data_IF_277439457601
#
_entry.id   IF_277439457601
#
_cell.length_a   1.000
_cell.length_b   1.000
_cell.length_c   1.000
_cell.angle_alpha   90.00
_cell.angle_beta   90.00
_cell.angle_gamma   90.00
#
_symmetry.space_group_name_H-M   'P 1'
#
loop_
_entity.id
_entity.type
_entity.pdbx_description
1 polymer ?
#
# COMPACT_ATOMS: atom_id res chain seq x y z
N UNK A 1 -24.77 14.14 14.39
CA UNK A 1 -24.95 14.64 13.19
C UNK A 1 -26.01 13.21 12.35
N UNK A 2 -27.09 13.50 12.10
CA UNK A 2 -27.66 12.23 11.43
C UNK A 2 -27.03 11.33 10.11
N UNK A 3 -26.96 9.88 10.70
CA UNK A 3 -25.85 8.97 9.28
C UNK A 3 -26.16 9.61 7.74
N UNK A 4 -27.83 10.01 7.36
CA UNK A 4 -27.42 10.10 6.17
C UNK A 4 -26.90 11.74 5.66
N UNK A 5 -26.73 12.94 6.83
CA UNK A 5 -25.86 13.78 6.79
C UNK A 5 -24.06 13.57 6.89
N UNK A 6 -23.85 12.53 7.20
CA UNK A 6 -22.55 12.31 7.63
C UNK A 6 -21.90 11.37 6.06
N UNK A 7 -22.77 11.01 5.58
CA UNK A 7 -22.72 10.15 4.36
C UNK A 7 -22.84 11.38 3.12
N UNK A 8 -23.30 11.94 3.05
CA UNK A 8 -23.35 13.44 2.07
C UNK A 8 -22.03 14.37 2.30
N UNK A 9 -21.48 13.98 3.42
CA UNK A 9 -20.38 14.83 4.00
C UNK A 9 -19.07 13.93 3.58
N UNK A 10 -19.00 12.85 3.72
CA UNK A 10 -18.40 11.75 3.53
C UNK A 10 -17.65 11.95 2.09
N UNK A 11 -19.18 11.50 0.77
CA UNK A 11 -19.14 12.05 -0.38
C UNK A 11 -18.78 13.26 -0.92
N UNK A 12 -18.90 14.54 -0.17
CA UNK A 12 -19.03 15.22 -0.88
C UNK A 12 -17.60 15.87 -0.95
N UNK A 13 -16.30 15.63 0.53
CA UNK A 13 -15.29 15.65 1.11
C UNK A 13 -14.23 14.88 -0.15
N UNK A 14 -14.72 13.33 -0.11
CA UNK A 14 -13.75 12.15 -1.40
C UNK A 14 -13.89 12.48 -2.26
N UNK A 15 -15.11 13.05 -3.08
CA UNK A 15 -15.04 13.53 -4.36
C UNK A 15 -14.80 14.26 -4.72
N UNK A 16 -14.95 15.66 -3.57
CA UNK A 16 -13.82 17.25 -3.74
C UNK A 16 -12.62 16.78 -3.60
N UNK A 17 -12.10 16.24 -2.36
CA UNK A 17 -10.96 15.77 -2.79
C UNK A 17 -10.17 15.04 -4.18
N UNK A 18 -11.03 14.22 -4.60
CA UNK A 18 -10.72 14.27 -6.16
C UNK A 18 -10.88 14.88 -6.95
N UNK A 19 -11.64 15.34 -7.51
CA UNK A 19 -11.74 16.69 -8.66
C UNK A 19 -10.81 17.43 -8.22
N UNK A 20 -10.25 17.63 -7.37
CA UNK A 20 -8.80 18.70 -6.56
C UNK A 20 -7.80 18.37 -7.30
N UNK A 21 -7.53 16.76 -6.86
CA UNK A 21 -6.41 15.65 -7.20
C UNK A 21 -6.32 15.92 -8.84
N UNK A 22 -7.69 15.42 -9.60
CA UNK A 22 -7.76 15.96 -11.16
C UNK A 22 -6.83 17.08 -11.54
N UNK A 23 -7.66 18.52 -11.15
CA UNK A 23 -7.47 19.49 -11.32
C UNK A 23 -5.80 19.87 -11.14
N UNK A 24 -5.10 19.82 -10.18
CA UNK A 24 -4.43 19.63 -9.55
C UNK A 24 -2.84 19.34 -10.40
N UNK A 25 -3.47 17.25 -10.72
CA UNK A 25 -2.25 16.66 -10.99
C UNK A 25 -2.30 17.34 -12.40
N UNK A 26 -3.81 17.30 -13.42
CA UNK A 26 -3.80 17.39 -14.65
C UNK A 26 -2.95 18.60 -15.65
N UNK A 27 -2.95 19.45 -14.65
CA UNK A 27 -2.25 20.77 -14.99
C UNK A 27 -0.89 20.90 -14.49
N UNK A 28 -0.72 19.78 -13.83
CA UNK A 28 1.08 20.29 -12.96
C UNK A 28 1.06 21.36 -12.27
N UNK A 29 0.01 21.51 -11.22
CA UNK A 29 -0.17 22.93 -10.25
C UNK A 29 0.21 22.26 -8.86
N UNK A 30 0.40 22.80 -7.89
CA UNK A 30 0.98 22.61 -6.47
C UNK A 30 0.49 21.24 -6.52
N UNK A 31 1.57 20.75 -5.30
CA UNK A 31 0.76 19.40 -4.65
C UNK A 31 2.07 18.23 -5.00
N UNK A 32 2.61 17.74 -5.82
CA UNK A 32 3.65 16.93 -6.19
C UNK A 32 5.35 17.99 -6.47
N UNK A 33 5.81 17.57 -6.11
CA UNK A 33 7.40 18.03 -6.85
C UNK A 33 7.90 17.68 -7.96
N UNK A 34 7.36 16.86 -8.24
CA UNK A 34 7.31 15.53 -9.61
C UNK A 34 6.36 16.11 -11.23
N UNK A 35 6.29 16.83 -11.38
CA UNK A 35 5.65 16.72 -12.84
C UNK A 35 5.49 15.37 -13.24
N UNK A 36 3.96 15.30 -13.58
CA UNK A 36 3.76 14.44 -14.60
C UNK A 36 4.13 13.62 -15.76
N UNK A 37 4.53 14.62 -16.48
CA UNK A 37 5.12 14.62 -18.09
C UNK A 37 7.04 14.26 -17.99
N UNK A 38 7.33 14.90 -16.88
CA UNK A 38 8.73 14.29 -16.56
C UNK A 38 8.89 12.83 -16.30
N UNK A 39 8.15 12.46 -15.37
CA UNK A 39 7.74 11.29 -14.56
C UNK A 39 7.83 10.07 -15.91
N UNK A 40 7.38 10.50 -17.09
CA UNK A 40 7.42 9.47 -18.62
C UNK A 40 8.34 9.11 -18.44
N UNK A 41 9.78 9.43 -18.29
CA UNK A 41 10.94 9.16 -18.30
C UNK A 41 11.70 7.64 -17.13
N UNK A 42 11.27 6.82 -18.17
CA UNK A 42 11.59 5.32 -16.75
C UNK A 42 12.88 5.68 -15.54
N UNK A 43 12.57 5.14 -14.65
CA UNK A 43 14.11 4.88 -14.02
C UNK A 43 14.66 4.20 -14.53
N UNK A 44 16.30 4.66 -14.66
CA UNK A 44 17.36 3.43 -15.58
C UNK A 44 17.24 3.92 -17.19
N UNK A 45 16.66 4.20 -17.67
CA UNK A 45 17.05 4.55 -19.03
C UNK A 45 16.15 3.42 -19.63
N UNK A 46 14.76 2.74 -19.00
CA UNK A 46 13.84 2.09 -19.22
C UNK A 46 13.00 2.88 -19.79
N UNK A 47 12.16 2.16 -20.75
CA UNK A 47 11.29 3.01 -21.83
C UNK A 47 10.04 3.48 -21.65
N UNK A 48 9.37 4.78 -22.00
CA UNK A 48 8.81 5.76 -21.83
C UNK A 48 7.52 4.79 -20.90
N UNK A 49 7.15 5.53 -19.39
CA UNK A 49 6.30 4.80 -18.69
C UNK A 49 5.07 5.51 -19.47
N UNK A 50 3.67 4.65 -19.84
CA UNK A 50 2.30 4.82 -20.02
C UNK A 50 2.03 6.14 -19.40
N UNK A 51 1.30 6.71 -19.56
CA UNK A 51 0.64 8.03 -19.75
C UNK A 51 0.13 8.16 -18.15
N UNK A 52 -0.96 6.57 -18.04
CA UNK A 52 -1.60 6.79 -17.01
C UNK A 52 -0.74 6.56 -15.71
N UNK A 53 0.37 5.55 -16.10
CA UNK A 53 1.04 5.34 -14.63
C UNK A 53 1.87 6.77 -14.55
N UNK A 54 2.12 7.30 -15.09
CA UNK A 54 3.06 8.61 -14.78
C UNK A 54 2.04 9.94 -14.46
N UNK A 55 0.75 9.74 -13.97
CA UNK A 55 -0.23 10.51 -13.99
C UNK A 55 -0.50 10.22 -12.71
N UNK A 56 -0.45 8.53 -12.43
CA UNK A 56 -0.49 8.36 -10.72
C UNK A 56 0.50 8.32 -10.12
N UNK A 57 1.65 8.33 -10.49
CA UNK A 57 2.91 8.20 -10.19
C UNK A 57 3.32 9.87 -9.18
N UNK A 58 2.85 9.81 -7.95
CA UNK A 58 2.64 10.67 -6.85
C UNK A 58 4.02 10.45 -5.64
N UNK A 59 4.41 11.35 -5.54
CA UNK A 59 5.73 11.15 -4.02
C UNK A 59 4.95 10.70 -3.00
N UNK A 60 5.70 9.89 -2.87
CA UNK A 60 4.63 9.03 -1.51
C UNK A 60 5.83 9.59 0.06
N UNK A 61 7.08 9.41 -0.53
CA UNK A 61 8.27 10.03 0.66
C UNK A 61 8.87 11.17 0.15
N UNK A 62 8.86 12.39 1.16
CA UNK A 62 7.57 12.83 2.11
C UNK A 62 6.20 12.48 1.12
N UNK A 63 5.02 12.33 1.95
CA UNK A 63 3.37 12.42 1.42
C UNK A 63 3.37 13.75 0.95
N UNK A 64 3.24 13.51 -0.61
CA UNK A 64 2.42 14.68 -1.28
C UNK A 64 1.34 15.19 -1.30
N UNK A 65 0.76 16.29 -1.51
CA UNK A 65 -0.83 16.65 -1.28
C UNK A 65 -1.53 15.60 -2.41
N UNK A 66 -1.15 15.72 -3.48
CA UNK A 66 -1.53 15.12 -4.38
C UNK A 66 -1.62 12.98 -4.73
N UNK A 67 -0.59 12.59 -3.76
CA UNK A 67 -0.56 11.67 -3.63
C UNK A 67 -1.55 11.53 -1.96
N UNK A 68 -1.78 12.14 -0.92
CA UNK A 68 -2.57 12.18 -0.11
C UNK A 68 -4.08 12.20 -0.80
N UNK A 69 -4.32 13.56 -1.52
CA UNK A 69 -5.84 13.42 -2.06
C UNK A 69 -6.19 12.33 -3.04
N UNK A 70 -5.12 11.75 -3.72
CA UNK A 70 -5.49 10.54 -5.00
C UNK A 70 -5.86 9.36 -3.53
N UNK A 71 -5.50 9.51 -2.66
CA UNK A 71 -5.63 7.61 -1.63
C UNK A 71 -6.74 8.02 -0.82
N UNK A 72 -6.75 9.28 0.19
CA UNK A 72 -7.48 9.60 1.11
C UNK A 72 -9.12 10.09 0.37
N UNK A 73 -9.25 10.55 -0.76
CA UNK A 73 -10.46 11.21 -1.24
C UNK A 73 -11.37 9.68 -1.86
N UNK A 74 -10.55 8.72 -2.63
CA UNK A 74 -11.65 7.52 -2.57
C UNK A 74 -12.13 7.08 -1.53
N UNK A 75 -11.04 6.92 -0.55
CA UNK A 75 -10.89 6.08 0.96
C UNK A 75 -12.37 6.62 1.83
N UNK A 76 -12.36 8.01 1.56
CA UNK A 76 -13.60 8.58 2.24
C UNK A 76 -14.68 8.91 1.51
N UNK A 77 -14.83 8.70 0.12
CA UNK A 77 -15.88 8.17 -0.51
C UNK A 77 -16.41 7.39 -0.60
N UNK A 78 -15.59 6.44 -0.27
CA UNK A 78 -16.22 4.60 0.31
C UNK A 78 -16.84 4.83 1.49
N UNK A 79 -16.38 5.11 2.56
CA UNK A 79 -17.06 4.83 3.96
C UNK A 79 -18.50 4.61 3.78
N UNK A 80 -18.89 5.19 2.99
CA UNK A 80 -20.50 5.20 3.33
C UNK A 80 -21.60 3.69 3.14
N UNK A 81 -20.05 3.06 1.56
CA UNK A 81 -20.21 1.89 1.13
C UNK A 81 -19.73 0.43 1.92
N UNK A 82 -18.73 0.66 2.64
CA UNK A 82 -18.19 0.02 3.13
C UNK A 82 -18.55 -0.17 4.93
N UNK A 83 -19.48 0.77 4.89
CA UNK A 83 -20.40 0.53 5.99
C UNK A 83 -21.91 -0.51 6.08
N UNK A 84 -21.93 -0.77 4.83
CA UNK A 84 -23.13 -1.88 4.56
C UNK A 84 -22.43 -2.83 4.05
N UNK A 85 -21.11 -2.93 3.79
CA UNK A 85 -20.72 -4.13 3.42
C UNK A 85 -20.93 -5.48 4.46
N UNK A 86 -21.61 -6.43 4.58
CA UNK A 86 -21.38 -7.63 5.02
C UNK A 86 -21.23 -8.99 4.42
N UNK A 87 -20.30 -9.83 5.20
CA UNK A 87 -19.88 -11.15 4.53
C UNK A 87 -18.75 -11.90 5.17
N UNK A 88 -18.34 -12.83 5.06
CA UNK A 88 -17.14 -13.73 5.15
C UNK A 88 -16.09 -12.56 4.67
N UNK A 89 -16.17 -12.32 3.07
CA UNK A 89 -15.19 -11.55 2.73
C UNK A 89 -14.65 -10.37 3.76
N UNK A 90 -15.53 -9.53 4.49
CA UNK A 90 -16.22 -8.19 4.70
C UNK A 90 -15.18 -8.99 6.28
N UNK A 91 -15.84 -9.79 7.00
CA UNK A 91 -15.12 -10.04 8.23
C UNK A 91 -13.91 -10.79 7.68
N UNK A 92 -13.07 -10.59 6.81
CA UNK A 92 -11.90 -11.85 6.50
C UNK A 92 -10.98 -10.55 6.48
N UNK A 93 -11.27 -9.37 5.89
CA UNK A 93 -10.78 -8.23 5.70
C UNK A 93 -10.56 -7.45 7.04
N UNK A 94 -11.42 -7.23 7.69
CA UNK A 94 -11.54 -6.95 8.98
C UNK A 94 -10.58 -6.79 10.09
N UNK A 95 -10.28 -8.48 10.04
CA UNK A 95 -9.28 -9.06 11.04
C UNK A 95 -7.73 -8.09 10.80
N UNK A 96 -7.39 -7.69 9.38
CA UNK A 96 -6.36 -7.03 9.29
C UNK A 96 -6.56 -5.61 10.33
N UNK A 97 -7.60 -4.92 9.91
CA UNK A 97 -8.24 -3.74 10.50
C UNK A 97 -8.75 -4.16 12.02
N UNK A 98 -8.61 -4.79 12.65
CA UNK A 98 -8.45 -5.02 13.92
C UNK A 98 -7.20 -4.98 14.89
N UNK A 99 -6.03 -5.57 14.74
CA UNK A 99 -4.49 -4.99 15.07
C UNK A 99 -3.90 -4.76 13.79
N UNK A 100 -4.31 -3.65 13.30
CA UNK A 100 -3.51 -2.88 12.14
C UNK A 100 -1.78 -2.88 12.31
N UNK A 101 -1.64 -2.19 13.49
CA UNK A 101 -0.29 -1.93 14.29
C UNK A 101 0.71 -3.46 14.07
N UNK A 102 -0.18 -4.35 14.34
CA UNK A 102 0.45 -6.24 14.68
C UNK A 102 1.13 -6.45 13.07
N UNK A 103 -0.19 -6.21 12.18
CA UNK A 103 0.48 -6.03 10.37
C UNK A 103 1.44 -5.38 10.25
N UNK A 104 1.59 -4.10 10.69
CA UNK A 104 2.36 -3.33 10.38
C UNK A 104 4.17 -3.90 10.59
N UNK A 105 3.93 -4.12 12.38
CA UNK A 105 5.04 -4.71 12.62
C UNK A 105 5.86 -6.28 11.64
N UNK A 106 4.76 -6.74 11.64
CA UNK A 106 5.34 -8.44 11.19
C UNK A 106 5.49 -8.69 9.84
N UNK A 107 4.74 -7.43 8.76
CA UNK A 107 4.98 -7.83 7.34
C UNK A 107 6.11 -7.40 6.83
N UNK A 108 7.08 -6.72 7.67
CA UNK A 108 8.41 -5.84 7.17
C UNK A 108 9.28 -7.28 7.36
N UNK A 109 9.67 -7.96 8.09
CA UNK A 109 10.08 -8.61 8.51
C UNK A 109 9.96 -9.99 8.00
N UNK A 110 8.28 -10.15 7.54
CA UNK A 110 8.27 -11.44 6.60
C UNK A 110 8.91 -11.66 5.06
N UNK A 111 7.92 -10.32 4.30
CA UNK A 111 8.38 -9.79 3.12
C UNK A 111 10.11 -10.05 2.98
N UNK A 112 10.44 -9.78 3.74
CA UNK A 112 12.22 -9.84 3.64
C UNK A 112 12.81 -11.13 4.17
N UNK A 113 12.24 -11.55 4.67
CA UNK A 113 11.98 -13.55 5.05
C UNK A 113 12.07 -14.46 3.98
N UNK A 114 10.81 -14.00 3.14
CA UNK A 114 10.55 -14.14 1.86
C UNK A 114 11.88 -14.01 0.75
N UNK A 115 12.02 -12.84 0.60
CA UNK A 115 12.78 -12.22 -0.47
C UNK A 115 14.40 -13.79 0.36
N UNK A 116 14.39 -13.29 0.99
CA UNK A 116 15.75 -14.03 1.22
C UNK A 116 15.58 -15.42 0.92
N UNK A 117 14.28 -16.17 1.10
CA UNK A 117 13.84 -17.80 0.41
C UNK A 117 13.95 -17.53 -0.94
N UNK A 118 13.73 -16.69 -1.64
CA UNK A 118 13.56 -16.65 -3.07
C UNK A 118 14.71 -16.36 -3.81
N UNK A 119 15.42 -15.07 -2.82
CA UNK A 119 16.90 -15.55 -3.68
C UNK A 119 18.05 -16.43 -3.37
N UNK A 120 17.54 -17.30 -2.35
CA UNK A 120 18.26 -18.89 -2.12
C UNK A 120 17.78 -19.99 -3.31
N UNK A 121 16.18 -19.65 -3.38
CA UNK A 121 15.96 -20.79 -4.36
C UNK A 121 16.18 -20.36 -5.68
N UNK A 122 16.46 -19.23 -6.39
CA UNK A 122 16.59 -18.47 -7.41
C UNK A 122 18.13 -18.74 -8.06
N UNK A 123 18.58 -18.20 -6.83
CA UNK A 123 20.16 -17.74 -7.22
C UNK A 123 21.05 -18.85 -6.71
N UNK A 124 20.67 -19.18 -6.05
CA UNK A 124 21.51 -20.59 -5.09
C UNK A 124 22.21 -20.09 -3.70
N UNK A 125 21.60 -18.52 -3.73
CA UNK A 125 22.48 -17.81 -2.79
C UNK A 125 21.72 -16.60 -1.74
N UNK A 126 22.17 -16.11 -1.09
CA UNK A 126 21.56 -14.93 -0.59
C UNK A 126 22.18 -13.67 -1.03
N UNK A 127 21.10 -12.82 -1.81
CA UNK A 127 22.13 -11.49 -2.03
C UNK A 127 22.51 -10.51 -1.29
N UNK A 128 23.58 -10.10 -1.00
CA UNK A 128 23.67 -9.22 0.30
C UNK A 128 23.27 -8.06 -0.63
N UNK A 129 22.84 -8.14 -1.49
CA UNK A 129 22.64 -6.62 -1.76
C UNK A 129 20.83 -6.03 -0.86
N UNK A 130 20.16 -7.24 -0.72
CA UNK A 130 19.05 -7.64 0.43
C UNK A 130 19.25 -7.05 1.60
N UNK A 131 20.36 -6.96 2.07
CA UNK A 131 20.91 -6.20 3.53
C UNK A 131 21.28 -4.49 3.30
N UNK A 132 21.88 -4.64 1.77
CA UNK A 132 22.72 -2.97 1.84
C UNK A 132 21.52 -2.14 1.32
N UNK A 133 20.27 -2.87 0.51
CA UNK A 133 18.70 -1.83 0.42
C UNK A 133 18.67 -0.86 1.23
N UNK A 134 18.45 0.51 0.82
CA UNK A 134 17.89 1.37 1.23
C UNK A 134 16.14 1.65 1.17
N UNK A 135 15.59 1.75 1.35
CA UNK A 135 13.46 2.00 1.23
C UNK A 135 13.64 3.27 0.50
N UNK A 136 14.60 4.23 0.72
CA UNK A 136 14.70 5.63 0.36
C UNK A 136 15.55 5.86 -0.18
N UNK A 137 16.46 4.74 -0.70
CA UNK A 137 17.79 4.87 -1.83
C UNK A 137 18.54 3.75 -2.23
N UNK A 138 17.51 3.04 -3.03
CA UNK A 138 17.60 1.51 -3.48
C UNK A 138 18.75 1.55 -4.32
N UNK A 139 19.83 0.84 -4.26
CA UNK A 139 20.40 0.63 -5.29
C UNK A 139 20.33 -0.30 -6.39
N UNK A 140 20.61 0.12 -7.48
CA UNK A 140 20.07 -0.58 -8.63
C UNK A 140 20.17 -2.15 -8.38
N UNK A 141 19.00 -2.98 -8.84
CA UNK A 141 19.64 -4.30 -8.52
C UNK A 141 20.35 -5.37 -9.16
N UNK A 142 21.00 -6.47 -8.30
CA UNK A 142 22.16 -6.83 -9.19
C UNK A 142 21.39 -7.98 -10.55
N UNK A 143 22.31 -7.84 -11.27
CA UNK A 143 21.91 -8.61 -12.58
C UNK A 143 20.97 -10.06 -12.50
N UNK A 144 19.71 -10.54 -13.11
CA UNK A 144 19.09 -11.83 -12.58
C UNK A 144 18.11 -11.19 -11.48
N UNK A 145 18.29 -10.44 -10.41
CA UNK A 145 17.46 -10.30 -9.36
C UNK A 145 15.97 -9.85 -9.80
N UNK A 146 15.50 -9.22 -11.06
CA UNK A 146 14.38 -8.82 -10.89
C UNK A 146 13.59 -10.01 -11.09
N UNK A 147 12.38 -10.12 -10.26
CA UNK A 147 11.12 -10.76 -10.32
C UNK A 147 10.34 -11.20 -11.42
N UNK A 148 9.57 -12.00 -11.99
CA UNK A 148 8.30 -11.51 -12.83
C UNK A 148 7.63 -11.36 -12.08
N UNK A 149 6.69 -10.61 -12.46
CA UNK A 149 5.37 -9.56 -12.08
C UNK A 149 4.22 -10.78 -11.41
N UNK A 150 4.19 -12.37 -12.01
CA UNK A 150 3.46 -13.19 -11.99
C UNK A 150 4.42 -13.63 -10.67
N UNK A 151 5.48 -13.79 -10.37
CA UNK A 151 6.19 -13.96 -8.80
C UNK A 151 6.10 -13.42 -8.00
N UNK A 152 6.10 -12.09 -8.09
CA UNK A 152 5.77 -10.74 -6.89
C UNK A 152 4.59 -11.62 -6.55
N UNK A 153 3.02 -11.20 -7.68
CA UNK A 153 2.32 -11.75 -6.93
C UNK A 153 1.42 -12.74 -6.10
N UNK A 154 2.40 -13.77 -6.33
CA UNK A 154 2.66 -15.04 -5.62
C UNK A 154 3.06 -15.06 -4.32
N UNK A 155 4.28 -14.54 -4.39
CA UNK A 155 4.94 -14.37 -3.01
C UNK A 155 3.72 -12.95 -2.29
N UNK A 156 3.20 -12.29 -3.03
CA UNK A 156 2.63 -11.31 -2.32
C UNK A 156 1.38 -12.31 -0.98
N UNK A 157 0.76 -12.96 -2.16
CA UNK A 157 -0.33 -13.42 -2.03
C UNK A 157 -0.58 -14.60 -0.36
N UNK A 158 1.09 -14.94 -0.73
CA UNK A 158 1.71 -16.02 0.37
C UNK A 158 2.05 -15.47 1.37
N UNK A 159 2.24 -14.53 1.50
CA UNK A 159 2.51 -13.25 2.72
C UNK A 159 1.29 -12.70 3.47
N UNK A 160 0.56 -12.54 2.58
CA UNK A 160 -1.35 -11.71 2.94
C UNK A 160 -2.04 -13.18 3.79
N UNK A 161 -1.88 -14.59 3.47
CA UNK A 161 -2.06 -15.25 4.10
C UNK A 161 -1.76 -16.02 4.94
N UNK A 162 -0.35 -15.80 5.03
CA UNK A 162 0.31 -16.52 6.58
C UNK A 162 0.14 -15.39 7.06
N UNK A 163 0.14 -13.54 6.99
CA UNK A 163 -0.36 -12.50 7.84
C UNK A 163 -2.08 -12.38 8.41
N UNK A 164 -2.46 -12.80 7.76
CA UNK A 164 -3.94 -13.27 7.92
C UNK A 164 -4.26 -14.42 9.19
N UNK A 165 -3.55 -15.33 8.90
CA UNK A 165 -3.60 -16.42 9.95
C UNK A 165 -3.06 -15.83 11.46
N UNK A 166 -1.64 -15.41 10.75
CA UNK A 166 -0.69 -14.46 12.61
C UNK A 166 -2.31 -13.52 13.20
N UNK A 167 -2.88 -12.67 12.22
CA UNK A 167 -3.27 -11.48 13.07
C UNK A 167 -4.77 -12.18 13.29
N UNK A 168 -5.20 -13.09 12.68
CA UNK A 168 -6.80 -13.97 13.05
C UNK A 168 -6.51 -14.05 14.65
N UNK A 169 -5.04 -14.85 15.20
CA UNK A 169 -4.74 -15.71 16.32
C UNK A 169 -4.51 -14.31 17.07
N UNK A 170 -3.73 -13.40 16.95
CA UNK A 170 -3.83 -12.16 17.75
C UNK A 170 -4.63 -11.74 17.88
N UNK A 171 -5.52 -11.12 17.31
CA UNK A 171 -6.91 -10.53 17.45
C UNK A 171 -7.90 -10.97 18.51
N UNK A 172 -7.77 -12.68 18.18
CA UNK A 172 -8.19 -13.37 19.27
C UNK A 172 -8.05 -13.47 20.52
N UNK A 173 -6.42 -13.34 20.68
CA UNK A 173 -5.98 -13.10 21.62
C UNK A 173 -5.88 -11.71 22.76
N UNK A 174 -5.92 -10.91 21.66
CA UNK A 174 -6.49 -9.29 22.37
C UNK A 174 -7.79 -9.80 22.96
N UNK A 175 -9.03 -10.35 22.08
CA UNK A 175 -10.11 -9.99 22.67
C UNK A 175 -10.89 -11.27 24.26
N UNK A 176 -9.60 -11.85 23.82
CA UNK A 176 -10.22 -12.99 25.17
C UNK A 176 -9.43 -12.70 26.47
N UNK A 177 -8.51 -11.61 26.72
CA UNK A 177 -7.54 -11.06 27.38
C UNK A 177 -7.79 -9.45 27.84
N UNK A 178 -7.68 -9.25 29.66
CA UNK A 178 -8.20 -7.78 29.94
C UNK A 178 -6.49 -6.65 30.36
N UNK A 179 -5.71 -7.11 30.08
CA UNK A 179 -4.17 -6.85 30.16
C UNK A 179 -4.56 -5.27 29.71
N UNK A 180 -3.69 -4.41 30.79
CA UNK A 180 -3.86 -3.06 30.49
C UNK A 180 -3.20 -2.46 29.24
N UNK A 181 -1.90 -3.31 28.77
CA UNK A 181 -1.43 -3.49 27.38
C UNK A 181 -1.49 -3.86 26.38
N UNK A 182 -2.87 -4.42 26.58
CA UNK A 182 -3.99 -5.43 25.21
C UNK A 182 -5.08 -4.21 25.25
N UNK A 183 -5.29 -3.30 25.97
CA UNK A 183 -6.60 -2.18 25.60
C UNK A 183 -6.24 -1.38 24.50
#
# INVERSE_FOLDING_TARGET
>A
MAPAQRNRLCLAIGLGALALFLVLRGFNLYGDPRPWGSAAQGPNGAGTMPALFAFLNTTKYPASLNFLLMTLGPTIALIPIFERVHGSLARAISVFGRVPFFFYMLHIPLIHLLALVVSKIRLGEVSPWLFANHPMGNPPPPEGYTWSLALLYLVWAIAIVMLYFACRWFADFKATRKEWWLR
#
